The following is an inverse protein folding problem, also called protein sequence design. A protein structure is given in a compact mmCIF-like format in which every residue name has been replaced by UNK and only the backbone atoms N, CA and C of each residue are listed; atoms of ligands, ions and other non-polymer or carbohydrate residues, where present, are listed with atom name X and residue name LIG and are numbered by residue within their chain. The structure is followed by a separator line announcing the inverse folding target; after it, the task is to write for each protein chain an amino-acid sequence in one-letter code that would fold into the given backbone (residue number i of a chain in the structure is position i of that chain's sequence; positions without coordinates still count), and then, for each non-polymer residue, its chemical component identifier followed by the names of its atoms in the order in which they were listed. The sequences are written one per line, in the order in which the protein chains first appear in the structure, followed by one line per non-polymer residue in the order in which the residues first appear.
data_IF_097450251902
#
_entry.id   IF_097450251902
#
_cell.length_a   1.000
_cell.length_b   1.000
_cell.length_c   1.000
_cell.angle_alpha   90.00
_cell.angle_beta   90.00
_cell.angle_gamma   90.00
#
_symmetry.space_group_name_H-M   'P 1'
#
loop_
_entity.id
_entity.type
_entity.pdbx_description
1 polymer ?
#
# COMPACT_ATOMS: atom_id res chain seq x y z
N UNK A 1 22.84 -8.43 -8.47
CA UNK A 1 22.31 -7.02 -8.04
C UNK A 1 21.97 -6.20 -9.37
N UNK A 2 21.28 -6.00 -9.89
CA UNK A 2 20.73 -4.89 -10.59
C UNK A 2 21.00 -3.24 -9.95
N UNK A 3 21.22 -2.96 -10.49
CA UNK A 3 21.85 -0.98 -10.75
C UNK A 3 21.05 -0.23 -11.62
N UNK A 4 20.93 1.04 -11.48
CA UNK A 4 20.79 1.82 -11.94
C UNK A 4 21.13 1.90 -13.84
N UNK A 5 22.43 1.25 -13.72
CA UNK A 5 22.86 1.09 -15.23
C UNK A 5 22.26 -0.30 -15.92
N UNK A 6 21.85 -1.25 -15.27
CA UNK A 6 21.33 -1.83 -15.35
C UNK A 6 19.63 -2.10 -15.52
N UNK A 7 18.78 -0.83 -14.93
CA UNK A 7 17.78 -0.77 -15.30
C UNK A 7 17.54 0.22 -16.29
N UNK A 8 18.79 0.87 -16.66
CA UNK A 8 18.87 1.67 -18.33
C UNK A 8 18.55 0.56 -19.16
N UNK A 9 19.63 -0.18 -19.40
CA UNK A 9 19.73 -1.19 -20.27
C UNK A 9 18.25 -1.92 -20.12
N UNK A 10 17.35 -2.57 -19.58
CA UNK A 10 16.40 -3.31 -19.42
C UNK A 10 15.05 -2.36 -19.82
N UNK A 11 15.17 -0.69 -19.26
CA UNK A 11 14.01 -0.02 -19.75
C UNK A 11 14.14 0.35 -21.17
N UNK A 12 15.64 0.41 -21.38
CA UNK A 12 15.68 0.68 -23.28
C UNK A 12 15.43 -0.30 -23.83
N UNK A 13 15.42 -1.48 -23.55
CA UNK A 13 15.18 -2.96 -24.29
C UNK A 13 13.39 -2.82 -24.71
N UNK A 14 12.97 -2.55 -23.39
CA UNK A 14 11.34 -2.39 -23.07
C UNK A 14 10.91 -1.82 -23.67
N UNK A 15 11.22 -0.05 -23.76
CA UNK A 15 10.79 0.71 -24.73
C UNK A 15 10.96 0.34 -25.95
N UNK A 16 11.94 -0.35 -26.63
CA UNK A 16 11.68 -0.80 -28.06
C UNK A 16 10.58 -1.90 -28.42
N UNK A 17 10.14 -3.02 -27.30
CA UNK A 17 9.37 -3.59 -27.30
C UNK A 17 8.18 -3.71 -26.18
N UNK A 18 7.37 -2.72 -26.24
CA UNK A 18 6.83 -2.18 -24.68
C UNK A 18 5.90 -3.04 -24.41
N UNK A 19 5.11 -4.21 -25.59
CA UNK A 19 4.18 -4.55 -25.59
C UNK A 19 3.43 -5.50 -24.93
N UNK A 20 4.42 -6.57 -24.46
CA UNK A 20 4.22 -7.76 -23.49
C UNK A 20 4.24 -8.23 -22.04
N UNK A 21 5.49 -6.72 -21.48
CA UNK A 21 5.66 -7.30 -20.21
C UNK A 21 4.41 -7.02 -19.20
N UNK A 22 3.95 -7.73 -18.40
CA UNK A 22 3.04 -7.20 -17.39
C UNK A 22 3.48 -7.96 -16.00
N UNK A 23 4.48 -8.14 -16.17
CA UNK A 23 4.97 -8.49 -14.28
C UNK A 23 6.38 -7.76 -14.56
N UNK A 24 7.27 -6.79 -13.79
CA UNK A 24 8.54 -6.65 -13.37
C UNK A 24 8.42 -6.66 -12.25
N UNK A 25 9.42 -7.12 -11.58
CA UNK A 25 9.89 -7.79 -9.99
C UNK A 25 11.56 -7.44 -10.06
N UNK A 26 12.06 -5.82 -9.40
CA UNK A 26 13.31 -6.12 -9.62
C UNK A 26 13.56 -5.49 -7.72
N UNK A 27 12.49 -6.49 -6.60
CA UNK A 27 12.49 -6.38 -5.47
C UNK A 27 14.31 -6.88 -5.49
N UNK A 28 14.74 -6.31 -3.77
CA UNK A 28 16.19 -6.38 -3.18
C UNK A 28 17.11 -6.68 -4.13
N UNK A 29 17.29 -5.23 -5.02
CA UNK A 29 18.36 -5.15 -5.76
C UNK A 29 18.72 -3.31 -4.99
N UNK A 30 19.96 -2.56 -5.84
CA UNK A 30 20.27 -1.75 -5.05
C UNK A 30 19.97 -0.57 -6.13
N UNK A 31 18.70 0.08 -6.41
CA UNK A 31 18.72 0.63 -7.83
C UNK A 31 18.47 2.50 -7.16
N UNK A 32 18.11 2.53 -6.13
CA UNK A 32 17.88 3.65 -6.14
C UNK A 32 17.37 4.52 -6.32
N UNK A 33 17.28 5.84 -6.42
CA UNK A 33 16.21 6.74 -6.76
C UNK A 33 16.53 7.00 -8.49
N UNK A 34 17.92 6.76 -8.99
CA UNK A 34 18.50 6.68 -10.19
C UNK A 34 17.90 5.60 -11.03
N UNK A 35 18.00 4.11 -10.71
CA UNK A 35 17.03 2.98 -11.38
C UNK A 35 15.84 3.55 -11.56
N UNK A 36 15.01 4.23 -10.67
CA UNK A 36 13.69 4.75 -11.03
C UNK A 36 13.35 4.95 -11.58
N UNK A 37 14.12 6.12 -12.12
CA UNK A 37 13.86 7.40 -12.86
C UNK A 37 13.99 6.45 -14.53
N UNK A 38 14.56 5.45 -14.57
CA UNK A 38 14.20 5.20 -15.55
C UNK A 38 12.96 4.22 -15.95
N UNK A 39 12.70 3.26 -14.87
CA UNK A 39 11.53 2.85 -14.90
C UNK A 39 10.43 3.71 -14.67
N UNK A 40 10.35 4.86 -14.27
CA UNK A 40 9.42 5.92 -14.31
C UNK A 40 9.18 6.35 -15.86
N UNK A 41 10.41 6.21 -16.90
CA UNK A 41 10.20 6.92 -18.15
C UNK A 41 9.98 5.46 -18.70
N UNK A 42 9.87 4.22 -18.73
CA UNK A 42 8.84 3.12 -18.83
C UNK A 42 7.55 3.51 -18.72
N UNK A 43 7.07 4.05 -17.61
CA UNK A 43 5.72 3.99 -17.05
C UNK A 43 4.82 4.95 -18.33
N UNK A 44 5.81 6.18 -18.28
CA UNK A 44 5.23 7.43 -19.03
C UNK A 44 4.85 6.87 -20.32
N UNK A 45 5.15 5.47 -21.39
CA UNK A 45 4.99 5.22 -22.52
C UNK A 45 3.72 4.66 -22.73
N UNK A 46 3.42 5.40 -23.69
CA UNK A 46 1.74 4.71 -23.67
C UNK A 46 1.17 3.40 -24.26
N UNK A 47 2.49 2.68 -24.38
CA UNK A 47 2.45 1.53 -25.02
C UNK A 47 2.95 0.68 -23.92
N UNK A 48 3.42 0.75 -22.60
CA UNK A 48 3.37 0.17 -21.74
C UNK A 48 2.45 -0.54 -20.79
N UNK A 49 2.24 -1.99 -20.81
CA UNK A 49 1.60 -2.85 -20.83
C UNK A 49 1.23 -3.67 -19.23
N UNK A 50 2.52 -3.27 -18.28
CA UNK A 50 2.82 -3.22 -17.39
C UNK A 50 1.73 -2.96 -16.10
N UNK A 51 1.35 -4.19 -15.41
CA UNK A 51 0.27 -4.05 -14.51
C UNK A 51 0.52 -4.54 -13.19
N UNK A 52 1.68 -4.61 -12.74
CA UNK A 52 2.76 -5.39 -11.53
C UNK A 52 3.73 -4.99 -11.78
N UNK A 53 4.59 -4.06 -10.51
CA UNK A 53 5.45 -2.93 -10.49
C UNK A 53 6.36 -3.61 -8.78
N UNK A 54 7.54 -4.49 -9.07
CA UNK A 54 7.59 -4.80 -7.67
C UNK A 54 9.00 -4.14 -7.17
N UNK A 55 9.16 -2.95 -6.09
CA UNK A 55 10.42 -2.76 -6.15
C UNK A 55 10.72 -2.76 -4.64
N UNK A 56 10.47 -3.46 -3.93
CA UNK A 56 11.01 -3.74 -2.56
C UNK A 56 12.17 -3.97 -2.04
N UNK A 57 12.61 -3.33 -0.93
CA UNK A 57 13.70 -3.02 -0.83
C UNK A 57 15.28 -2.94 -1.99
N UNK A 58 14.63 -1.96 -2.66
CA UNK A 58 15.45 -1.31 -3.47
C UNK A 58 15.99 0.08 -3.19
N UNK A 59 15.84 0.29 -1.82
CA UNK A 59 17.07 1.52 -1.61
C UNK A 59 16.57 2.57 -2.50
N UNK A 60 14.81 2.93 -2.48
CA UNK A 60 14.39 4.47 -3.12
C UNK A 60 14.31 5.03 -2.05
N UNK A 61 14.19 6.83 -2.41
CA UNK A 61 14.38 7.72 -1.68
C UNK A 61 12.82 8.33 -2.00
N UNK A 62 12.46 9.82 -1.72
CA UNK A 62 11.76 10.79 -2.27
C UNK A 62 12.39 10.72 -3.30
N UNK A 63 12.93 11.00 -4.07
CA UNK A 63 13.24 11.49 -5.84
C UNK A 63 12.63 10.35 -6.45
N UNK A 64 12.95 9.08 -5.91
CA UNK A 64 12.48 7.92 -6.65
C UNK A 64 11.28 7.80 -6.41
N UNK A 65 10.25 7.97 -5.54
CA UNK A 65 9.38 8.26 -5.15
C UNK A 65 8.19 9.64 -5.85
N UNK A 66 8.78 10.58 -6.23
CA UNK A 66 8.87 11.71 -6.85
C UNK A 66 8.51 11.15 -8.67
N UNK A 67 9.65 10.90 -9.17
CA UNK A 67 9.73 10.17 -10.70
C UNK A 67 8.42 9.12 -11.10
N UNK A 68 8.24 8.01 -10.00
CA UNK A 68 7.18 7.18 -9.55
C UNK A 68 6.22 7.82 -10.06
N UNK A 69 5.49 9.01 -8.72
CA UNK A 69 4.36 9.74 -8.86
C UNK A 69 3.81 10.25 -9.95
N UNK A 70 4.85 11.18 -10.52
CA UNK A 70 4.70 11.90 -11.46
C UNK A 70 4.41 11.02 -12.94
N UNK A 71 5.40 9.99 -13.12
CA UNK A 71 4.81 9.27 -14.01
C UNK A 71 3.97 8.64 -14.40
N UNK A 72 3.19 8.13 -12.83
CA UNK A 72 1.64 7.33 -12.76
C UNK A 72 0.82 8.42 -13.31
N UNK A 73 0.86 9.90 -13.08
CA UNK A 73 -0.16 10.44 -13.37
C UNK A 73 -0.37 11.21 -14.62
N UNK A 74 1.28 11.31 -14.92
CA UNK A 74 1.30 11.60 -17.23
C UNK A 74 0.60 10.65 -17.75
N UNK A 75 0.39 9.39 -17.30
CA UNK A 75 -0.19 8.27 -18.48
C UNK A 75 -1.29 7.65 -17.84
N UNK A 76 -2.64 7.24 -18.64
CA UNK A 76 -2.83 6.26 -17.89
C UNK A 76 -2.88 4.66 -17.72
N UNK A 77 -1.61 4.79 -16.97
CA UNK A 77 -0.91 3.59 -16.82
C UNK A 77 -1.71 2.31 -16.20
N UNK A 78 -1.73 1.52 -16.86
CA UNK A 78 -2.16 -0.16 -16.71
C UNK A 78 -2.18 -0.76 -15.18
N UNK A 79 -1.21 -0.03 -14.46
CA UNK A 79 -0.55 -0.77 -13.28
C UNK A 79 -1.74 -0.79 -12.54
N UNK A 80 -2.02 -1.75 -11.79
CA UNK A 80 -2.76 -2.32 -10.87
C UNK A 80 -2.17 -2.59 -9.33
N UNK A 81 -1.14 -3.13 -9.22
CA UNK A 81 0.26 -3.40 -7.91
C UNK A 81 1.01 -2.84 -8.08
N UNK A 82 1.35 -2.06 -6.79
CA UNK A 82 3.05 -0.95 -6.51
C UNK A 82 3.18 -1.66 -5.73
N UNK A 83 4.46 -2.54 -5.34
CA UNK A 83 5.41 -2.94 -4.09
C UNK A 83 6.55 -1.96 -3.69
N UNK A 84 6.48 -1.21 -3.13
CA UNK A 84 7.65 -0.40 -2.57
C UNK A 84 7.95 -0.77 -1.07
N UNK A 85 7.69 -1.65 -0.46
CA UNK A 85 8.05 -2.21 0.81
C UNK A 85 9.67 -1.88 1.02
N UNK A 86 10.00 -1.42 2.05
CA UNK A 86 11.86 -1.33 2.54
C UNK A 86 12.34 -0.36 1.85
N UNK A 87 11.30 0.59 1.55
CA UNK A 87 12.17 1.53 0.72
C UNK A 87 11.88 2.79 2.02
N UNK A 88 12.04 4.31 1.67
CA UNK A 88 12.26 5.25 2.19
C UNK A 88 12.01 6.13 1.95
N UNK A 89 10.41 6.51 1.87
CA UNK A 89 9.79 7.52 0.53
C UNK A 89 10.41 9.28 1.81
N UNK A 90 10.61 9.29 2.96
CA UNK A 90 10.62 10.04 3.34
C UNK A 90 8.91 11.34 3.36
N UNK A 91 8.77 12.03 3.89
CA UNK A 91 7.50 13.20 4.13
C UNK A 91 7.32 13.44 2.21
N UNK A 92 8.53 13.92 1.97
CA UNK A 92 7.88 14.13 0.62
C UNK A 92 7.71 13.44 -0.43
N UNK A 93 8.18 12.18 -0.62
CA UNK A 93 7.66 11.15 -1.07
C UNK A 93 6.39 10.65 -0.51
N UNK A 94 5.75 10.37 0.63
CA UNK A 94 4.58 9.93 0.86
C UNK A 94 3.35 11.15 0.84
N UNK A 95 3.61 12.60 0.92
CA UNK A 95 2.65 13.50 0.42
C UNK A 95 2.37 12.96 -1.14
N UNK A 96 3.41 13.19 -1.63
CA UNK A 96 3.41 12.44 -3.49
C UNK A 96 2.70 11.59 -3.80
N UNK A 97 3.19 10.52 -3.13
CA UNK A 97 2.09 9.19 -3.13
C UNK A 97 0.50 9.45 -3.05
N UNK A 98 0.37 9.80 -1.86
CA UNK A 98 -0.98 10.20 -1.61
C UNK A 98 -1.51 11.40 -2.26
N UNK A 99 -1.10 12.45 -2.78
CA UNK A 99 -1.40 13.15 -4.02
C UNK A 99 -1.99 12.37 -5.01
N UNK A 100 -1.08 11.54 -5.67
CA UNK A 100 -1.54 10.58 -6.51
C UNK A 100 -2.57 9.66 -6.48
N UNK A 101 -2.59 8.91 -5.07
CA UNK A 101 -3.68 8.40 -4.48
C UNK A 101 -5.18 8.84 -4.73
N UNK A 102 -5.34 10.28 -4.03
CA UNK A 102 -6.31 11.41 -4.85
C UNK A 102 -6.86 11.22 -5.82
N UNK A 103 -5.79 11.67 -6.58
CA UNK A 103 -6.71 12.49 -8.08
C UNK A 103 -6.81 11.25 -9.35
N UNK A 104 -5.84 10.35 -9.50
CA UNK A 104 -6.19 9.55 -10.26
C UNK A 104 -5.63 8.07 -10.04
N UNK A 105 -5.70 7.79 -8.93
CA UNK A 105 -5.20 5.92 -8.89
C UNK A 105 -6.02 4.72 -9.03
N UNK A 106 -5.42 4.03 -10.00
CA UNK A 106 -6.13 2.75 -10.49
C UNK A 106 -5.48 1.53 -9.75
N UNK A 107 -4.56 1.65 -8.93
CA UNK A 107 -4.15 0.73 -8.11
C UNK A 107 -4.67 -0.08 -6.91
N UNK A 108 -4.80 -1.49 -7.44
CA UNK A 108 -5.74 -1.76 -6.39
C UNK A 108 -4.96 -2.67 -5.28
N UNK A 109 -3.97 -2.55 -5.29
CA UNK A 109 -2.72 -3.08 -4.35
C UNK A 109 -1.52 -1.95 -4.67
N UNK A 110 -1.61 -1.62 -3.19
CA UNK A 110 -0.16 -1.13 -2.61
C UNK A 110 0.01 -1.21 -1.33
N UNK A 111 1.07 -1.45 -1.55
CA UNK A 111 2.55 -2.87 -0.36
C UNK A 111 3.09 -1.42 0.05
N UNK A 112 3.31 -1.19 1.29
CA UNK A 112 4.44 0.04 1.70
C UNK A 112 4.60 -0.53 3.34
N UNK A 113 5.18 -1.74 3.46
CA UNK A 113 5.80 -2.48 4.79
C UNK A 113 7.43 -1.25 5.16
N UNK A 114 7.76 -1.39 6.07
CA UNK A 114 8.76 -1.08 7.14
C UNK A 114 9.42 0.58 6.48
N UNK A 115 8.53 1.47 6.62
CA UNK A 115 8.67 2.79 6.47
C UNK A 115 8.13 3.38 7.24
N UNK A 116 8.99 4.27 8.22
CA UNK A 116 8.33 5.66 9.19
C UNK A 116 7.65 6.07 8.75
N UNK A 117 7.21 6.11 6.89
CA UNK A 117 6.00 6.79 6.12
C UNK A 117 4.92 6.04 6.56
N UNK A 118 4.63 5.15 7.05
CA UNK A 118 3.42 4.26 7.25
C UNK A 118 2.67 4.75 7.73
N UNK A 119 2.89 5.31 8.68
CA UNK A 119 1.80 6.49 10.31
C UNK A 119 1.21 7.61 9.14
N UNK A 120 1.93 8.48 8.09
CA UNK A 120 1.76 9.61 7.69
C UNK A 120 0.75 9.04 6.44
N UNK A 121 1.21 8.48 6.10
CA UNK A 121 0.27 7.29 5.12
C UNK A 121 -1.29 7.01 5.48
N UNK A 122 -1.23 6.18 6.75
CA UNK A 122 -2.50 6.73 7.41
C UNK A 122 -3.28 7.61 7.57
N UNK A 123 -2.42 8.58 8.11
CA UNK A 123 -3.47 10.14 8.61
C UNK A 123 -3.76 10.75 7.16
N UNK A 124 -3.02 10.72 5.99
CA UNK A 124 -3.47 10.74 4.75
C UNK A 124 -3.97 10.30 4.19
N UNK A 125 -4.50 8.85 4.11
CA UNK A 125 -5.44 7.62 3.43
C UNK A 125 -6.76 8.18 4.41
N UNK A 126 -6.86 8.67 5.24
CA UNK A 126 -8.13 8.95 6.29
C UNK A 126 -8.78 10.33 5.85
N UNK A 127 -7.29 11.36 5.84
CA UNK A 127 -7.74 12.58 5.24
C UNK A 127 -8.62 12.81 3.69
N UNK A 128 -8.24 11.49 2.98
CA UNK A 128 -8.97 12.00 1.37
C UNK A 128 -10.05 10.74 1.25
N UNK A 129 -10.51 10.00 2.17
CA UNK A 129 -11.62 9.19 1.78
C UNK A 129 -13.12 10.17 1.81
N UNK A 130 -13.00 11.01 2.36
CA UNK A 130 -14.55 11.76 1.86
C UNK A 130 -14.29 12.88 0.70
N UNK A 131 -13.67 12.28 -0.12
CA UNK A 131 -13.44 12.84 -1.73
C UNK A 131 -13.64 12.49 -3.03
N UNK A 132 -13.06 11.09 -2.65
CA UNK A 132 -12.86 10.13 -3.95
C UNK A 132 -12.85 8.80 -3.52
N UNK A 133 -13.72 7.63 -4.17
CA UNK A 133 -14.00 6.09 -3.71
C UNK A 133 -12.43 5.61 -4.29
N UNK A 134 -11.59 5.32 -3.00
CA UNK A 134 -10.96 4.56 -3.26
C UNK A 134 -11.05 3.20 -3.85
N UNK A 135 -10.37 2.88 -4.58
CA UNK A 135 -10.26 1.76 -5.78
C UNK A 135 -9.41 0.60 -5.04
N UNK A 136 -8.56 1.34 -3.78
CA UNK A 136 -7.88 0.02 -3.01
C UNK A 136 -8.27 -1.22 -2.66
N UNK A 137 -7.74 -2.32 -2.78
CA UNK A 137 -8.87 -3.34 -2.34
C UNK A 137 -8.02 -4.45 -1.13
N UNK A 138 -6.62 -4.17 -1.12
CA UNK A 138 -5.39 -4.43 -0.89
C UNK A 138 -4.56 -4.14 -0.31
N UNK A 139 -4.20 -3.30 1.12
CA UNK A 139 -3.26 -2.55 1.91
C UNK A 139 -2.39 -3.38 3.04
N UNK A 140 -0.91 -3.26 2.79
CA UNK A 140 0.01 -4.09 3.45
C UNK A 140 0.73 -2.99 4.28
N UNK A 141 0.65 -2.97 5.66
CA UNK A 141 1.27 -1.97 6.49
C UNK A 141 2.23 -2.80 7.63
N UNK A 142 2.37 -3.99 7.52
CA UNK A 142 2.54 -4.78 8.41
C UNK A 142 4.15 -4.21 8.47
N UNK A 143 4.67 -4.44 9.80
CA UNK A 143 5.99 -4.17 10.32
C UNK A 143 6.46 -3.25 11.23
N UNK A 144 6.56 -2.18 10.60
CA UNK A 144 7.08 -0.84 11.43
C UNK A 144 5.52 0.01 11.55
N UNK A 145 4.53 -0.11 12.41
CA UNK A 145 3.29 0.48 12.13
C UNK A 145 2.97 1.67 13.44
N UNK A 146 2.29 2.54 13.41
CA UNK A 146 2.36 3.40 15.03
C UNK A 146 1.43 2.90 16.13
N UNK A 147 1.04 1.74 15.92
CA UNK A 147 0.70 0.73 17.38
C UNK A 147 -1.02 1.07 16.72
N UNK A 148 -1.27 0.98 18.19
CA UNK A 148 -3.01 1.78 18.57
C UNK A 148 -3.47 3.24 17.93
N UNK A 149 -2.49 4.18 17.88
CA UNK A 149 -2.75 5.07 17.64
C UNK A 149 -2.88 5.34 15.86
N UNK A 150 -2.18 4.49 14.90
CA UNK A 150 -2.04 4.31 13.78
C UNK A 150 -3.63 3.51 13.35
N UNK A 151 -3.74 2.60 14.41
CA UNK A 151 -4.86 1.52 14.35
C UNK A 151 -6.41 2.56 13.86
N UNK A 152 -6.23 3.51 14.82
CA UNK A 152 -7.34 4.57 14.69
C UNK A 152 -7.65 5.21 14.00
N UNK A 153 -6.20 5.98 14.02
CA UNK A 153 -6.60 6.39 12.09
C UNK A 153 -7.46 5.58 11.06
N UNK A 154 -6.60 4.37 11.07
CA UNK A 154 -7.09 3.82 9.71
C UNK A 154 -8.56 2.98 10.20
N UNK A 155 -9.01 3.07 11.29
CA UNK A 155 -9.97 2.54 11.98
C UNK A 155 -11.61 3.56 10.71
N UNK A 156 -10.99 4.69 10.86
CA UNK A 156 -11.78 6.28 10.84
C UNK A 156 -11.87 5.68 9.13
N UNK A 157 -10.98 4.83 8.18
CA UNK A 157 -11.08 4.82 6.66
C UNK A 157 -12.03 3.04 6.82
N UNK A 158 -11.97 2.42 7.50
CA UNK A 158 -13.23 1.30 7.46
C UNK A 158 -14.24 1.90 7.88
N UNK A 159 -14.99 2.41 8.76
CA UNK A 159 -16.18 3.08 9.20
C UNK A 159 -16.38 3.65 7.83
N UNK A 160 -16.08 4.37 6.77
CA UNK A 160 -16.48 5.65 5.64
C UNK A 160 -17.43 3.92 4.75
N UNK A 161 -18.31 4.10 4.22
CA UNK A 161 -19.12 3.62 3.68
C UNK A 161 -19.02 3.18 2.18
N UNK A 162 -17.90 4.02 1.38
CA UNK A 162 -17.59 4.28 -0.01
C UNK A 162 -15.90 3.25 0.04
N UNK A 163 -15.48 2.86 1.65
CA UNK A 163 -14.23 2.09 1.59
C UNK A 163 -14.86 0.24 0.96
N UNK A 164 -13.29 0.49 -0.08
CA UNK A 164 -14.36 -0.99 -0.68
C UNK A 164 -12.88 -2.05 -0.61
N UNK A 165 -11.77 -1.95 0.86
CA UNK A 165 -10.91 -2.35 1.20
C UNK A 165 -11.01 -3.88 1.63
N UNK A 166 -10.48 -4.79 0.98
CA UNK A 166 -11.23 -6.48 1.03
C UNK A 166 -9.88 -6.96 1.86
N UNK A 167 -9.02 -6.70 2.15
CA UNK A 167 -7.26 -7.09 2.48
C UNK A 167 -6.55 -6.16 3.15
N UNK A 168 -6.84 -6.33 4.76
CA UNK A 168 -5.95 -5.41 5.37
C UNK A 168 -4.76 -6.35 6.26
N UNK A 169 -3.39 -6.19 6.14
CA UNK A 169 -2.60 -6.81 6.85
C UNK A 169 -1.48 -5.60 7.66
N UNK A 170 -1.99 -5.84 8.84
CA UNK A 170 -1.36 -5.02 10.19
C UNK A 170 -0.45 -6.04 10.98
N UNK A 171 0.19 -6.92 10.39
CA UNK A 171 1.64 -7.82 10.99
C UNK A 171 2.32 -6.86 11.64
N UNK A 172 3.26 -7.44 12.76
CA UNK A 172 4.24 -7.09 13.45
C UNK A 172 3.96 -5.59 13.56
N UNK A 173 3.06 -5.30 13.99
CA UNK A 173 2.78 -3.45 13.88
C UNK A 173 2.39 -2.63 15.30
N UNK A 174 2.95 -3.29 16.25
CA UNK A 174 2.90 -3.60 17.88
C UNK A 174 1.43 -2.56 18.60
N UNK A 175 0.58 -3.21 17.55
CA UNK A 175 -1.28 -3.06 17.96
C UNK A 175 -0.98 -4.26 19.50
N UNK A 176 -2.11 -3.41 20.42
CA UNK A 176 -2.67 -4.52 21.50
C UNK A 176 -4.22 -3.98 21.75
N UNK A 177 -4.45 -4.91 23.06
CA UNK A 177 -5.99 -5.10 23.41
C UNK A 177 -6.68 -3.43 22.91
N UNK A 178 -6.13 -2.74 23.04
CA UNK A 178 -6.97 -1.43 23.03
C UNK A 178 -6.70 -1.18 21.22
N UNK A 179 -6.17 -1.26 20.45
CA UNK A 179 -6.09 -0.89 19.18
C UNK A 179 -6.91 -2.27 18.10
N UNK A 180 -7.06 -3.55 18.88
CA UNK A 180 -7.96 -4.38 18.33
C UNK A 180 -9.45 -4.01 18.82
N UNK A 181 -9.87 -2.94 19.94
CA UNK A 181 -11.11 -2.81 20.21
C UNK A 181 -11.31 -1.90 19.34
N UNK A 182 -10.79 -1.03 18.82
CA UNK A 182 -10.71 0.09 17.96
C UNK A 182 -11.16 -0.29 17.05
N UNK A 183 -10.33 -1.25 16.06
CA UNK A 183 -10.12 -1.98 14.71
C UNK A 183 -12.12 -2.61 14.63
N UNK A 184 -11.82 -3.51 15.66
CA UNK A 184 -13.27 -4.73 15.71
C UNK A 184 -14.60 -3.60 15.59
N UNK A 185 -14.37 -2.74 16.22
CA UNK A 185 -15.33 -1.81 17.03
C UNK A 185 -15.75 -1.14 14.62
N UNK A 186 -14.97 -0.80 14.71
CA UNK A 186 -14.61 -0.07 13.36
C UNK A 186 -15.75 -0.84 12.08
N UNK A 187 -15.02 -2.01 12.26
CA UNK A 187 -15.75 -3.27 11.44
C UNK A 187 -16.78 -3.74 11.57
N UNK A 188 -17.30 -3.71 12.82
CA UNK A 188 -18.99 -4.20 13.20
C UNK A 188 -19.55 -2.69 12.69
N UNK A 189 -19.47 -1.05 13.02
CA UNK A 189 -20.53 -0.04 12.42
C UNK A 189 -20.37 -0.33 11.07
N UNK A 190 -19.08 -0.81 9.90
CA UNK A 190 -19.54 -0.65 8.64
C UNK A 190 -18.80 -2.25 8.39
N UNK A 191 -19.65 -3.28 8.31
CA UNK A 191 -20.01 -4.53 8.47
C UNK A 191 -19.47 -4.88 6.73
N UNK A 192 -18.24 -4.13 6.40
CA UNK A 192 -18.28 -3.73 4.94
C UNK A 192 -17.18 -4.91 4.24
N UNK A 193 -16.72 -4.50 3.40
CA UNK A 193 -15.95 -5.97 2.64
C UNK A 193 -15.16 -6.04 2.90
N UNK A 194 -14.22 -5.82 3.87
CA UNK A 194 -13.18 -6.78 4.74
C UNK A 194 -12.98 -7.93 4.76
N UNK A 195 -12.62 -8.90 3.49
CA UNK A 195 -12.45 -10.53 3.53
C UNK A 195 -11.33 -10.79 4.56
N UNK A 196 -10.49 -10.30 4.43
CA UNK A 196 -9.13 -11.19 5.50
C UNK A 196 -8.41 -9.54 6.19
N UNK A 197 -8.15 -9.87 7.55
CA UNK A 197 -7.35 -9.19 8.68
C UNK A 197 -6.62 -10.23 8.71
N UNK A 198 -5.25 -9.18 8.82
CA UNK A 198 -3.96 -10.44 9.38
C UNK A 198 -3.33 -9.70 10.72
N UNK A 199 -3.35 -9.93 11.66
CA UNK A 199 -2.70 -9.62 12.81
C UNK A 199 -1.58 -9.84 13.56
N UNK A 200 -0.74 -11.05 12.67
CA UNK A 200 0.01 -11.70 13.11
C UNK A 200 1.35 -10.95 13.51
N UNK A 201 2.33 -11.26 14.95
CA UNK A 201 3.37 -10.72 15.18
C UNK A 201 2.87 -9.93 16.26
N UNK A 202 1.64 -9.66 16.36
CA UNK A 202 1.15 -8.36 17.77
C UNK A 202 0.37 -8.96 19.10
N UNK A 203 0.37 -7.79 20.33
CA UNK A 203 0.53 -7.70 21.39
C UNK A 203 -0.41 -7.59 21.85
N UNK A 204 -1.82 -8.73 21.19
CA UNK A 204 -3.37 -9.02 21.12
C UNK A 204 -3.94 -8.70 23.02
N UNK A 205 -3.01 -10.11 23.23
CA UNK A 205 -3.62 -10.62 24.34
C UNK A 205 -4.64 -11.21 24.91
N UNK A 206 -5.25 -11.78 25.88
CA UNK A 206 -6.74 -12.26 26.21
C UNK A 206 -7.65 -11.21 25.76
N UNK A 207 -7.87 -10.44 25.78
CA UNK A 207 -8.90 -9.19 26.24
C UNK A 207 -8.77 -8.52 24.67
N UNK A 208 -7.70 -8.65 23.72
CA UNK A 208 -7.61 -8.41 22.43
C UNK A 208 -8.18 -9.67 21.30
N UNK A 209 -8.00 -10.84 22.15
CA UNK A 209 -8.42 -11.78 21.18
C UNK A 209 -9.97 -12.00 22.02
N UNK A 210 -10.49 -11.51 22.63
CA UNK A 210 -12.04 -11.58 22.97
C UNK A 210 -12.57 -10.30 21.71
N UNK A 211 -12.23 -9.29 21.78
CA UNK A 211 -12.91 -8.59 21.25
C UNK A 211 -12.90 -8.87 19.22
N UNK A 212 -11.66 -9.83 19.35
CA UNK A 212 -12.02 -10.05 17.56
C UNK A 212 -12.92 -11.67 17.80
N UNK A 213 -13.32 -12.08 18.47
CA UNK A 213 -13.84 -13.05 18.93
C UNK A 213 -15.68 -12.64 18.75
N UNK A 214 -15.78 -11.22 19.28
CA UNK A 214 -16.99 -10.70 19.66
C UNK A 214 -17.39 -10.27 18.17
N UNK A 215 -16.58 -9.83 17.32
CA UNK A 215 -16.35 -9.62 15.94
C UNK A 215 -16.62 -10.78 15.11
N UNK A 216 -15.94 -11.97 15.22
CA UNK A 216 -16.68 -13.00 14.59
C UNK A 216 -17.79 -13.86 14.40
N UNK A 217 -18.12 -13.35 15.88
CA UNK A 217 -19.42 -13.82 16.18
C UNK A 217 -20.86 -13.00 15.90
N UNK A 218 -20.42 -11.97 15.49
CA UNK A 218 -21.23 -11.20 14.73
C UNK A 218 -21.52 -11.66 13.37
N UNK A 219 -22.85 -11.57 12.90
CA UNK A 219 -23.89 -12.45 12.26
C UNK A 219 -23.77 -11.35 10.87
N UNK A 220 -23.33 -10.06 10.75
CA UNK A 220 -23.10 -9.03 9.64
C UNK A 220 -21.35 -9.29 9.35
N UNK A 221 -20.39 -9.88 10.09
CA UNK A 221 -18.98 -10.22 9.92
C UNK A 221 -19.17 -10.74 8.21
N UNK A 222 -17.84 -9.82 7.53
CA UNK A 222 -17.74 -10.56 6.18
C UNK A 222 -16.41 -11.15 6.34
N UNK A 223 -15.80 -11.01 7.24
CA UNK A 223 -14.62 -11.33 7.59
C UNK A 223 -14.31 -13.31 7.21
N UNK A 224 -13.34 -14.01 6.25
CA UNK A 224 -13.11 -14.96 5.49
C UNK A 224 -11.87 -15.81 5.63
N UNK A 225 -11.12 -14.61 6.37
CA UNK A 225 -9.66 -15.02 6.93
C UNK A 225 -9.00 -13.77 7.79
N UNK A 226 -8.60 -14.79 8.98
CA UNK A 226 -7.88 -14.23 10.13
C UNK A 226 -6.81 -14.54 10.21
N UNK A 227 -5.73 -14.31 10.46
CA UNK A 227 -4.30 -14.77 10.58
C UNK A 227 -3.43 -13.67 11.68
#
# INVERSE_FOLDING_TARGET
SVTAEGCDALTSALRSNPSHLIELNLSENKLRDSGVKHISALLENPHCKLQRLLLSDCKIKGDGYAALTLALKSNPSPLVELDLRGNDPGDSGVKLLTDFCKSHCKLKTLRLLKSDAANKVCDYLTSVLGTNPLLLTEVDLSGKTPGDSGVKQFSALLEDSHCKLKKLKLNDSSITAKGCATLTSALTSNPSHLKTLSLSGNKLGDSGVKHISDLLGNPECKLKKLL
#
